data_IF_525495733652
#
_entry.id   IF_525495733652
#
_cell.length_a   1.000
_cell.length_b   1.000
_cell.length_c   1.000
_cell.angle_alpha   90.00
_cell.angle_beta   90.00
_cell.angle_gamma   90.00
#
_symmetry.space_group_name_H-M   'P 1'
#
loop_
_entity.id
_entity.type
_entity.pdbx_description
1 polymer ?
#
# COMPACT_ATOMS: atom_id res chain seq x y z
N UNK A 1 16.23 -3.40 -10.51
CA UNK A 1 17.27 -3.83 -10.73
C UNK A 1 17.51 -5.33 -11.26
N UNK A 2 17.81 -5.75 -12.62
CA UNK A 2 18.36 -7.03 -12.62
C UNK A 2 19.63 -7.83 -12.59
N UNK A 3 19.88 -8.43 -12.24
CA UNK A 3 21.47 -9.34 -11.89
C UNK A 3 22.18 -9.39 -13.34
N UNK A 4 21.64 -9.45 -14.39
CA UNK A 4 21.85 -9.20 -15.76
C UNK A 4 22.34 -8.23 -15.89
N UNK A 5 21.29 -7.04 -16.31
CA UNK A 5 21.95 -5.89 -16.71
C UNK A 5 23.03 -5.21 -15.54
N UNK A 6 23.29 -5.49 -14.31
CA UNK A 6 24.58 -5.39 -13.28
C UNK A 6 25.53 -6.01 -13.96
N UNK A 7 25.41 -7.83 -14.31
CA UNK A 7 26.67 -8.24 -14.59
C UNK A 7 27.40 -7.51 -16.05
N UNK A 8 26.37 -7.14 -17.04
CA UNK A 8 26.48 -6.39 -18.44
C UNK A 8 27.74 -5.36 -18.29
N UNK A 9 26.93 -4.52 -17.16
CA UNK A 9 27.33 -3.27 -17.19
C UNK A 9 29.08 -3.54 -16.22
N UNK A 10 29.10 -4.55 -15.45
CA UNK A 10 30.66 -4.40 -15.44
C UNK A 10 31.01 -5.74 -15.60
N UNK A 11 31.00 -6.47 -16.39
CA UNK A 11 31.68 -7.36 -17.12
C UNK A 11 32.03 -8.19 -16.18
N UNK A 12 31.00 -8.96 -15.23
CA UNK A 12 31.44 -9.51 -13.90
C UNK A 12 30.29 -10.74 -14.48
N UNK A 13 31.04 -12.27 -13.74
CA UNK A 13 30.36 -13.45 -14.09
C UNK A 13 28.69 -12.91 -12.53
N UNK A 14 27.80 -13.49 -13.64
CA UNK A 14 25.98 -13.58 -12.71
C UNK A 14 26.36 -13.90 -11.38
N UNK A 15 26.88 -15.14 -10.99
CA UNK A 15 27.33 -15.55 -10.12
C UNK A 15 27.49 -14.62 -8.76
N UNK A 16 28.68 -14.08 -9.10
CA UNK A 16 29.67 -13.39 -8.21
C UNK A 16 28.55 -11.56 -7.76
N UNK A 17 28.12 -11.36 -9.04
CA UNK A 17 26.72 -10.05 -8.75
C UNK A 17 25.70 -10.72 -7.79
N UNK A 18 25.48 -12.32 -8.08
CA UNK A 18 24.01 -12.19 -7.53
C UNK A 18 24.75 -12.47 -5.41
N UNK A 19 26.13 -13.19 -5.48
CA UNK A 19 26.63 -12.94 -4.00
C UNK A 19 27.31 -11.99 -3.34
N UNK A 20 27.64 -10.81 -4.26
CA UNK A 20 27.27 -9.35 -3.91
C UNK A 20 26.15 -8.84 -3.24
N UNK A 21 25.04 -9.08 -4.17
CA UNK A 21 23.97 -8.27 -3.81
C UNK A 21 23.26 -9.10 -2.81
N UNK A 22 23.14 -10.32 -2.81
CA UNK A 22 22.54 -10.77 -2.21
C UNK A 22 23.06 -11.07 -0.21
N UNK A 23 24.55 -11.53 -0.52
CA UNK A 23 25.24 -11.68 0.68
C UNK A 23 26.06 -10.91 1.70
N UNK A 24 26.98 -9.97 0.81
CA UNK A 24 28.16 -8.87 1.20
C UNK A 24 26.84 -7.73 1.38
N UNK A 25 25.95 -7.25 0.48
CA UNK A 25 24.65 -6.30 0.16
C UNK A 25 23.59 -6.24 1.56
N UNK A 26 23.13 -7.39 1.37
CA UNK A 26 22.33 -7.82 2.11
C UNK A 26 20.43 -7.86 1.38
N UNK A 27 20.68 -7.47 0.03
CA UNK A 27 19.62 -6.94 -1.15
C UNK A 27 18.70 -8.15 -1.21
N UNK A 28 17.81 -7.88 -0.72
CA UNK A 28 16.78 -9.17 -1.65
C UNK A 28 15.63 -8.66 -2.28
N UNK A 29 15.38 -9.92 -3.21
CA UNK A 29 14.27 -9.65 -4.16
C UNK A 29 12.98 -9.94 -3.13
N UNK A 30 12.50 -8.13 -3.26
CA UNK A 30 11.16 -8.12 -3.66
C UNK A 30 10.14 -7.91 -4.60
N UNK A 31 9.18 -8.53 -4.00
CA UNK A 31 8.14 -8.42 -5.24
C UNK A 31 7.12 -7.28 -4.85
N UNK A 32 6.93 -6.97 -6.17
CA UNK A 32 5.53 -5.32 -6.17
C UNK A 32 4.78 -6.13 -5.82
N UNK A 33 3.69 -5.43 -4.98
CA UNK A 33 2.02 -6.20 -5.01
C UNK A 33 1.46 -5.20 -5.68
N UNK A 34 0.49 -5.91 -6.25
CA UNK A 34 -1.00 -5.40 -7.23
C UNK A 34 -1.90 -4.51 -6.48
N UNK A 35 -1.53 -3.53 -7.56
CA UNK A 35 -2.25 -2.16 -6.72
C UNK A 35 -3.35 -2.27 -7.96
N UNK A 36 -5.04 -1.64 -7.50
CA UNK A 36 -5.55 -1.92 -8.73
C UNK A 36 -5.96 -0.11 -9.26
N UNK A 37 -5.03 0.53 -8.58
CA UNK A 37 -5.16 2.39 -9.28
C UNK A 37 -4.19 3.09 -8.97
N UNK A 38 -3.31 4.01 -9.82
CA UNK A 38 -2.33 4.90 -8.96
C UNK A 38 -3.49 5.90 -8.50
N UNK A 39 -2.80 6.88 -7.51
CA UNK A 39 -3.41 7.70 -6.47
C UNK A 39 -3.00 8.71 -7.09
N UNK A 40 -3.56 10.10 -7.66
CA UNK A 40 -3.40 11.17 -7.43
C UNK A 40 -2.83 11.71 -6.25
N UNK A 41 -2.22 13.12 -5.89
CA UNK A 41 -1.93 13.63 -4.96
C UNK A 41 -3.18 13.66 -3.84
N UNK A 42 -4.36 14.51 -4.24
CA UNK A 42 -5.38 14.55 -3.64
C UNK A 42 -5.89 13.02 -2.88
N UNK A 43 -5.83 12.41 -3.95
CA UNK A 43 -6.49 10.90 -3.30
C UNK A 43 -6.03 10.45 -2.08
N UNK A 44 -4.03 10.98 -2.17
CA UNK A 44 -3.64 10.57 -0.93
C UNK A 44 -4.01 11.04 0.53
N UNK A 45 -4.22 12.32 -0.03
CA UNK A 45 -4.51 13.85 1.31
C UNK A 45 -5.90 12.87 1.71
N UNK A 46 -6.79 12.83 0.86
CA UNK A 46 -8.27 12.18 1.34
C UNK A 46 -8.03 11.37 1.88
N UNK A 47 -6.79 10.24 1.63
CA UNK A 47 -7.14 8.62 2.13
C UNK A 47 -6.55 8.89 3.37
N UNK A 48 -5.36 9.66 3.75
CA UNK A 48 -5.23 9.94 4.68
C UNK A 48 -5.67 11.00 6.00
N UNK A 49 -6.48 11.88 5.61
CA UNK A 49 -7.50 12.43 6.30
C UNK A 49 -8.68 11.83 7.04
N UNK A 50 -9.29 10.89 6.03
CA UNK A 50 -10.44 9.80 6.64
C UNK A 50 -9.89 8.84 7.51
N UNK A 51 -8.78 8.10 7.13
CA UNK A 51 -7.67 6.98 7.96
C UNK A 51 -7.79 7.81 9.55
N UNK A 52 -7.12 9.18 9.17
CA UNK A 52 -6.74 9.61 10.56
C UNK A 52 -8.41 10.15 11.44
N UNK A 53 -9.20 10.76 10.53
CA UNK A 53 -10.37 10.86 11.43
C UNK A 53 -10.83 9.46 11.98
N UNK A 54 -10.75 8.37 11.45
CA UNK A 54 -11.51 6.98 11.78
C UNK A 54 -10.47 6.57 12.53
N UNK A 55 -9.61 6.91 12.83
CA UNK A 55 -8.63 6.04 14.09
C UNK A 55 -8.60 6.46 15.21
N UNK A 56 -9.26 8.54 15.37
CA UNK A 56 -9.54 8.75 16.32
C UNK A 56 -11.08 8.58 16.97
N UNK A 57 -11.82 8.37 15.90
CA UNK A 57 -13.19 7.46 16.16
C UNK A 57 -13.25 6.79 17.15
N UNK A 58 -11.85 5.61 16.68
CA UNK A 58 -11.95 4.24 17.47
C UNK A 58 -11.02 4.05 18.72
N UNK A 59 -10.53 5.09 19.03
CA UNK A 59 -9.69 5.60 20.02
C UNK A 59 -10.63 6.29 21.02
N UNK A 60 -11.47 7.03 20.67
CA UNK A 60 -12.50 7.44 21.73
C UNK A 60 -13.65 6.68 21.71
N UNK A 61 -14.07 5.66 21.07
CA UNK A 61 -14.98 4.62 21.77
C UNK A 61 -13.89 3.54 22.43
N UNK A 62 -13.95 3.88 23.64
CA UNK A 62 -13.72 2.84 24.77
C UNK A 62 -14.60 1.84 25.21
N UNK A 63 -14.60 0.76 23.96
CA UNK A 63 -14.92 -0.65 24.47
C UNK A 63 -16.13 -1.31 24.83
N UNK A 64 -17.39 -0.33 23.67
CA UNK A 64 -18.60 -0.96 23.35
C UNK A 64 -18.69 -1.72 22.39
N UNK A 65 -18.72 -3.53 22.82
CA UNK A 65 -19.33 -4.39 21.96
C UNK A 65 -20.05 -3.85 20.73
N UNK A 66 -21.19 -2.97 20.67
CA UNK A 66 -22.40 -2.99 19.99
C UNK A 66 -21.81 -1.32 18.91
N UNK A 67 -20.36 -0.57 19.52
CA UNK A 67 -19.69 -0.39 17.61
C UNK A 67 -18.80 -0.68 17.09
N UNK A 68 -18.24 -2.07 17.19
CA UNK A 68 -17.52 -2.48 16.39
C UNK A 68 -17.74 -2.38 14.77
N UNK A 69 -19.32 -2.25 14.66
CA UNK A 69 -20.22 -2.47 12.87
C UNK A 69 -19.45 -1.11 12.26
N UNK A 70 -18.86 -0.07 13.19
CA UNK A 70 -18.77 1.37 12.41
C UNK A 70 -16.98 1.49 12.38
N UNK A 71 -16.62 0.83 12.94
CA UNK A 71 -15.08 0.83 12.69
C UNK A 71 -14.71 -0.09 11.59
N UNK A 72 -15.19 -1.04 11.82
CA UNK A 72 -14.63 -2.18 10.24
C UNK A 72 -16.09 -2.39 9.58
N UNK A 73 -17.28 -1.87 9.62
CA UNK A 73 -18.67 -2.09 8.95
C UNK A 73 -19.10 -2.81 9.04
N UNK A 74 -20.19 -3.09 9.47
CA UNK A 74 -21.17 -4.65 9.57
C UNK A 74 -20.40 -5.57 8.75
N UNK A 75 -19.59 -6.42 9.31
CA UNK A 75 -19.15 -7.96 8.22
C UNK A 75 -17.39 -7.83 8.40
N UNK A 76 -17.03 -6.90 9.62
CA UNK A 76 -15.52 -7.16 9.92
C UNK A 76 -14.40 -6.94 8.62
N UNK A 77 -14.74 -6.64 7.25
CA UNK A 77 -14.20 -6.81 6.61
C UNK A 77 -13.55 -5.06 5.88
N UNK A 78 -12.37 -4.68 5.60
CA UNK A 78 -11.68 -3.62 5.11
C UNK A 78 -11.99 -3.20 4.08
N UNK A 79 -12.23 -4.43 3.05
CA UNK A 79 -12.41 -4.49 1.67
C UNK A 79 -13.70 -3.69 0.98
N UNK A 80 -15.06 -3.33 1.83
CA UNK A 80 -16.04 -2.93 1.84
C UNK A 80 -16.02 -1.42 1.30
N UNK A 81 -15.04 -0.59 1.70
CA UNK A 81 -14.83 1.04 1.92
C UNK A 81 -15.28 1.49 0.59
N UNK A 82 -14.28 0.41 -0.69
CA UNK A 82 -14.06 1.24 -1.87
C UNK A 82 -15.26 1.45 -2.48
N UNK A 83 -16.40 0.96 -1.90
CA UNK A 83 -17.77 1.69 -2.93
C UNK A 83 -17.75 3.14 -2.30
N UNK A 84 -17.52 3.27 -1.22
CA UNK A 84 -18.25 4.77 -0.91
C UNK A 84 -16.95 5.52 -1.34
N UNK A 85 -16.16 5.65 -1.22
CA UNK A 85 -14.58 6.51 -2.20
C UNK A 85 -14.54 6.56 -3.26
N UNK A 86 -15.62 5.79 -4.48
CA UNK A 86 -15.55 5.80 -5.56
C UNK A 86 -16.66 6.83 -6.14
N UNK A 87 -17.60 7.43 -5.12
CA UNK A 87 -18.82 8.00 -5.04
C UNK A 87 -18.23 9.94 -4.99
N UNK A 88 -17.35 10.04 -4.56
CA UNK A 88 -16.42 11.13 -3.99
C UNK A 88 -15.64 12.08 -5.24
N UNK A 89 -15.29 11.17 -5.91
CA UNK A 89 -14.30 11.55 -7.10
C UNK A 89 -15.39 11.52 -8.50
N UNK A 90 -16.21 12.28 -8.53
CA UNK A 90 -16.72 12.65 -9.69
C UNK A 90 -17.03 14.43 -10.24
N UNK A 91 -16.04 14.85 -10.55
CA UNK A 91 -16.12 15.55 -11.63
C UNK A 91 -14.31 15.84 -11.98
N UNK A 92 -14.66 16.17 -13.11
CA UNK A 92 -13.28 16.36 -14.36
C UNK A 92 -13.29 14.94 -15.06
N UNK A 93 -14.11 14.55 -16.24
CA UNK A 93 -14.03 14.17 -17.20
C UNK A 93 -14.09 15.46 -18.43
N UNK A 94 -13.26 14.79 -19.53
CA UNK A 94 -14.31 15.98 -20.65
C UNK A 94 -15.55 15.37 -20.83
#
# INVERSE_FOLDING_TARGET
>A
MKVREVALKLEIPKNTVHEIVHDTLGYRKVSARWVPKILTEDHKLQRVEISQRLLLRCQQDNGNEDTAHICVGPGGDFRAKNSLYDNFITDDGP
#
